data_IF_383532186744
#
_entry.id   IF_383532186744
#
_cell.length_a   1.000
_cell.length_b   1.000
_cell.length_c   1.000
_cell.angle_alpha   90.00
_cell.angle_beta   90.00
_cell.angle_gamma   90.00
#
_symmetry.space_group_name_H-M   'P 1'
#
loop_
_entity.id
_entity.type
_entity.pdbx_description
1 polymer ?
#
# COMPACT_ATOMS: atom_id res chain seq x y z
N UNK A 1 2.48 -1.66 -14.11
CA UNK A 1 2.59 -2.87 -12.97
C UNK A 1 1.56 -3.15 -12.63
N UNK A 2 0.83 -4.36 -12.26
CA UNK A 2 -0.23 -4.16 -11.40
C UNK A 2 -0.12 -4.20 -9.58
N UNK A 3 -0.75 -4.18 -8.69
CA UNK A 3 -0.74 -4.19 -7.27
C UNK A 3 -0.16 -5.19 -6.87
N UNK A 4 0.76 -5.24 -5.84
CA UNK A 4 1.21 -6.41 -5.16
C UNK A 4 2.17 -7.19 -6.48
N UNK A 5 3.10 -6.74 -7.32
CA UNK A 5 4.22 -7.41 -8.09
C UNK A 5 5.53 -6.88 -7.09
N UNK A 6 6.14 -7.95 -7.02
CA UNK A 6 6.99 -8.52 -6.56
C UNK A 6 8.25 -8.45 -7.40
N UNK A 7 9.36 -7.20 -6.93
CA UNK A 7 10.71 -7.03 -7.95
C UNK A 7 11.57 -6.82 -7.08
N UNK A 8 12.78 -7.12 -7.58
CA UNK A 8 14.31 -6.29 -7.00
C UNK A 8 14.74 -5.39 -7.63
N UNK A 9 15.04 -4.48 -6.38
CA UNK A 9 15.16 -3.09 -6.78
C UNK A 9 17.10 -3.20 -7.24
N UNK A 10 17.31 -3.11 -8.32
CA UNK A 10 18.89 -2.74 -8.67
C UNK A 10 19.31 -1.83 -8.47
N UNK A 11 19.06 -0.35 -8.75
CA UNK A 11 19.91 0.98 -8.23
C UNK A 11 18.80 2.32 -7.94
N UNK A 12 19.10 3.21 -7.34
CA UNK A 12 18.12 3.43 -6.65
C UNK A 12 18.82 5.73 -7.21
N UNK A 13 18.16 6.24 -7.26
CA UNK A 13 18.72 7.84 -7.46
C UNK A 13 17.54 8.39 -7.12
N UNK A 14 18.10 10.29 -7.25
CA UNK A 14 17.15 10.84 -7.14
C UNK A 14 16.62 11.66 -8.44
N UNK A 15 15.59 12.00 -8.61
CA UNK A 15 14.55 12.64 -9.51
C UNK A 15 13.95 13.54 -9.01
N UNK A 16 14.21 15.07 -9.24
CA UNK A 16 13.49 16.12 -9.65
C UNK A 16 12.28 15.97 -10.51
N UNK A 17 10.75 15.99 -10.48
CA UNK A 17 10.13 15.51 -11.17
C UNK A 17 8.90 17.54 -11.20
N UNK A 18 8.97 17.75 -12.53
CA UNK A 18 8.67 18.92 -12.93
C UNK A 18 7.72 18.67 -13.61
N UNK A 19 6.60 19.52 -14.00
CA UNK A 19 5.20 19.81 -14.11
C UNK A 19 4.84 19.10 -15.27
N UNK A 20 6.20 19.31 -16.65
CA UNK A 20 6.16 18.19 -18.06
C UNK A 20 6.41 16.98 -17.95
N UNK A 21 6.94 16.52 -16.70
CA UNK A 21 6.58 15.21 -16.36
C UNK A 21 5.39 14.69 -15.97
N UNK A 22 4.36 15.38 -16.28
CA UNK A 22 3.04 15.25 -15.79
C UNK A 22 2.60 15.21 -17.32
N UNK A 23 2.23 13.95 -17.84
CA UNK A 23 1.42 14.17 -19.38
C UNK A 23 -0.18 15.09 -18.81
N UNK A 24 -0.48 16.55 -18.34
CA UNK A 24 -0.96 17.06 -18.34
C UNK A 24 -1.87 17.84 -19.78
N UNK A 25 -3.00 17.43 -20.05
CA UNK A 25 -3.32 17.72 -21.62
C UNK A 25 -3.32 19.31 -21.14
N UNK A 26 -3.89 19.81 -19.94
CA UNK A 26 -3.86 20.95 -19.75
C UNK A 26 -2.82 22.08 -18.42
N UNK A 27 -1.83 22.21 -19.14
CA UNK A 27 -0.84 22.56 -17.93
C UNK A 27 -0.44 23.96 -17.60
N UNK A 28 -1.42 24.61 -18.22
CA UNK A 28 -1.55 26.09 -18.08
C UNK A 28 -2.65 26.55 -16.88
N UNK A 29 -3.29 25.57 -16.27
CA UNK A 29 -3.87 25.81 -15.05
C UNK A 29 -3.46 25.59 -13.52
N UNK A 30 -2.44 24.61 -13.86
CA UNK A 30 -1.57 24.04 -12.20
C UNK A 30 -0.40 24.21 -12.19
N UNK A 31 -0.18 25.04 -11.02
CA UNK A 31 1.22 25.11 -10.62
C UNK A 31 1.60 24.16 -9.79
N UNK A 32 2.54 23.05 -10.62
CA UNK A 32 2.74 22.00 -9.81
C UNK A 32 4.28 22.26 -9.22
N UNK A 33 4.69 22.10 -7.99
CA UNK A 33 5.73 22.21 -7.77
C UNK A 33 6.87 21.21 -7.83
N UNK A 34 7.82 22.10 -7.78
CA UNK A 34 8.95 20.58 -8.04
C UNK A 34 8.95 19.68 -6.76
N UNK A 35 9.07 18.22 -7.46
CA UNK A 35 9.27 17.12 -6.02
C UNK A 35 10.44 16.27 -6.56
N UNK A 36 10.91 16.61 -5.34
CA UNK A 36 12.05 15.81 -5.32
C UNK A 36 11.60 14.51 -5.02
N UNK A 37 12.38 13.55 -5.76
CA UNK A 37 11.83 11.86 -5.33
C UNK A 37 12.83 11.15 -5.41
N UNK A 38 12.78 9.77 -5.52
CA UNK A 38 13.63 8.79 -5.72
C UNK A 38 13.19 7.84 -6.77
N UNK A 39 14.07 8.04 -8.00
CA UNK A 39 13.48 6.42 -8.97
C UNK A 39 14.24 5.12 -8.32
N UNK A 40 13.92 4.35 -8.53
CA UNK A 40 14.07 2.82 -8.39
C UNK A 40 13.96 2.48 -9.96
N UNK A 41 15.56 1.88 -10.28
CA UNK A 41 14.93 0.50 -11.46
C UNK A 41 15.11 -0.68 -10.44
N UNK A 42 14.02 -1.20 -11.19
CA UNK A 42 13.20 -2.59 -10.75
C UNK A 42 13.44 -3.21 -11.88
N UNK A 43 13.43 -4.44 -11.16
CA UNK A 43 13.42 -5.75 -12.23
C UNK A 43 12.56 -6.98 -11.96
N UNK A 44 11.51 -7.71 -12.87
CA UNK A 44 10.67 -8.51 -12.52
C UNK A 44 10.77 -9.54 -13.18
N UNK A 45 11.32 -10.65 -13.08
CA UNK A 45 11.28 -11.89 -13.58
C UNK A 45 12.36 -11.24 -14.62
N UNK A 46 12.51 -11.20 -16.45
CA UNK A 46 13.76 -11.00 -17.22
C UNK A 46 13.72 -9.65 -17.62
N UNK A 47 12.37 -8.83 -16.78
CA UNK A 47 12.24 -7.05 -17.49
C UNK A 47 12.49 -6.52 -16.46
N UNK A 48 13.45 -5.00 -17.23
CA UNK A 48 13.79 -3.89 -16.39
C UNK A 48 12.50 -2.41 -16.32
N UNK A 49 12.42 -1.96 -15.65
CA UNK A 49 11.36 -1.01 -15.71
C UNK A 49 12.13 -0.20 -14.30
N UNK A 50 11.76 1.29 -14.56
CA UNK A 50 11.53 2.53 -13.53
C UNK A 50 10.41 3.18 -12.92
N UNK A 51 10.89 3.20 -12.11
CA UNK A 51 9.47 3.41 -11.11
C UNK A 51 9.96 4.48 -10.17
N UNK A 52 8.91 5.39 -10.32
CA UNK A 52 9.42 6.38 -9.10
C UNK A 52 8.54 6.46 -8.19
N UNK A 53 9.25 6.94 -6.86
CA UNK A 53 8.96 6.80 -5.54
C UNK A 53 8.14 7.30 -5.00
N UNK A 54 7.31 7.42 -4.59
CA UNK A 54 6.59 7.91 -3.07
C UNK A 54 7.43 8.75 -2.10
N UNK A 55 7.65 10.54 -2.09
CA UNK A 55 8.39 11.02 -1.64
C UNK A 55 8.31 10.57 0.25
N UNK A 56 9.41 10.60 0.90
CA UNK A 56 9.56 10.22 2.67
C UNK A 56 8.68 11.00 2.86
N UNK A 57 8.01 10.11 4.13
CA UNK A 57 7.05 10.42 5.04
C UNK A 57 7.85 11.87 5.77
N UNK A 58 7.49 13.14 6.14
CA UNK A 58 7.78 14.26 6.67
C UNK A 58 8.64 15.30 5.70
N UNK A 59 9.38 14.80 4.48
CA UNK A 59 9.85 15.80 3.57
C UNK A 59 9.33 16.39 3.35
N UNK A 60 9.77 17.62 2.42
CA UNK A 60 9.06 18.79 1.76
C UNK A 60 8.84 18.81 0.49
N UNK A 61 8.79 18.10 -0.29
CA UNK A 61 8.35 16.85 -1.05
C UNK A 61 7.07 16.40 -0.95
N UNK A 62 6.83 15.58 -0.12
CA UNK A 62 5.66 15.16 0.65
C UNK A 62 5.34 15.87 0.99
N UNK A 63 5.02 16.94 1.63
CA UNK A 63 3.96 17.77 1.78
C UNK A 63 3.57 18.87 1.09
N UNK A 64 4.40 19.14 -0.15
CA UNK A 64 4.33 19.69 -1.12
C UNK A 64 3.03 18.88 -2.39
N UNK A 65 3.65 17.83 -2.30
CA UNK A 65 2.64 16.42 -3.35
C UNK A 65 1.05 16.68 -2.11
N UNK A 66 0.89 16.57 -1.00
CA UNK A 66 -0.29 16.04 -0.16
C UNK A 66 -0.95 17.10 -0.56
N UNK A 67 -0.18 18.56 -0.74
CA UNK A 67 -0.93 19.78 -0.15
C UNK A 67 -1.61 20.06 -1.65
N UNK A 68 -1.06 19.89 -3.13
CA UNK A 68 -1.43 19.29 -4.44
C UNK A 68 -2.60 18.68 -4.14
N UNK A 69 -2.66 17.48 -4.19
CA UNK A 69 -3.28 16.64 -4.00
C UNK A 69 -4.68 17.18 -3.60
N UNK A 70 -4.79 18.11 -2.36
CA UNK A 70 -5.49 17.93 -1.58
C UNK A 70 -6.25 19.09 -2.26
N UNK A 71 -5.61 20.26 -2.61
CA UNK A 71 -6.12 21.56 -3.37
C UNK A 71 -7.07 20.84 -4.69
N UNK A 72 -6.07 19.76 -5.29
CA UNK A 72 -6.79 18.92 -6.77
C UNK A 72 -8.36 18.74 -6.43
N UNK A 73 -8.61 17.95 -4.71
CA UNK A 73 -9.60 17.29 -4.44
C UNK A 73 -10.68 18.18 -4.18
N UNK A 74 -10.60 19.23 -3.47
CA UNK A 74 -11.19 20.64 -3.31
C UNK A 74 -11.51 20.80 -4.33
N UNK A 75 -10.50 21.66 -5.04
CA UNK A 75 -11.09 22.18 -5.98
C UNK A 75 -12.70 21.77 -6.95
N UNK A 76 -12.08 20.07 -7.38
CA UNK A 76 -12.85 19.11 -7.95
C UNK A 76 -14.36 19.17 -7.36
N UNK A 77 -14.24 19.44 -6.23
CA UNK A 77 -15.83 19.21 -4.96
C UNK A 77 -16.95 19.97 -5.28
N UNK A 78 -16.21 21.64 -5.90
CA UNK A 78 -16.98 22.78 -5.84
C UNK A 78 -17.37 23.16 -7.62
N UNK A 79 -17.26 22.56 -8.46
CA UNK A 79 -17.34 22.21 -9.71
C UNK A 79 -18.71 21.62 -10.56
N UNK A 80 -18.61 21.37 -11.56
CA UNK A 80 -19.66 20.88 -12.19
C UNK A 80 -19.05 19.71 -12.65
N UNK A 81 -19.73 18.15 -13.00
CA UNK A 81 -19.50 17.06 -13.37
C UNK A 81 -18.66 16.98 -14.14
N UNK A 82 -18.33 18.14 -15.59
CA UNK A 82 -18.08 17.96 -16.55
C UNK A 82 -16.64 18.59 -15.96
N UNK A 83 -16.41 19.76 -15.33
CA UNK A 83 -15.23 20.14 -14.62
C UNK A 83 -14.72 19.34 -14.01
N UNK A 84 -15.59 19.11 -12.82
CA UNK A 84 -14.36 18.11 -11.86
C UNK A 84 -14.16 16.82 -12.62
N UNK A 85 -14.41 16.22 -13.74
CA UNK A 85 -13.94 15.20 -14.44
C UNK A 85 -12.40 15.11 -14.67
N UNK A 86 -11.88 16.54 -14.95
CA UNK A 86 -10.59 16.75 -15.58
C UNK A 86 -9.87 16.70 -14.11
N UNK A 87 -10.02 18.15 -13.38
CA UNK A 87 -9.19 17.74 -12.22
C UNK A 87 -9.06 16.27 -11.81
N UNK A 88 -10.39 15.32 -11.12
CA UNK A 88 -10.20 14.12 -10.82
C UNK A 88 -9.12 13.24 -11.67
N UNK A 89 -9.46 13.50 -13.31
CA UNK A 89 -8.33 12.85 -13.81
C UNK A 89 -6.87 12.89 -13.53
N UNK A 90 -6.79 14.46 -13.48
CA UNK A 90 -5.64 14.77 -12.93
C UNK A 90 -4.79 14.40 -11.66
N UNK A 91 -5.67 14.10 -10.95
CA UNK A 91 -5.40 13.56 -9.38
C UNK A 91 -5.27 12.69 -9.23
N UNK A 92 -5.60 11.36 -9.77
CA UNK A 92 -5.52 10.32 -10.30
C UNK A 92 -3.68 9.95 -10.89
N UNK A 93 -3.95 10.72 -12.29
CA UNK A 93 -2.83 10.82 -12.84
C UNK A 93 -1.62 10.89 -11.66
N UNK A 94 -1.83 12.08 -11.41
CA UNK A 94 -0.14 12.29 -10.51
C UNK A 94 -0.23 11.39 -9.38
N UNK A 95 -1.21 11.07 -8.49
CA UNK A 95 -1.33 10.16 -7.72
C UNK A 95 -0.56 8.44 -8.19
N UNK A 96 -1.14 8.33 -9.04
CA UNK A 96 -0.69 7.28 -9.41
C UNK A 96 0.88 6.57 -10.33
N UNK A 97 1.37 8.39 -10.53
CA UNK A 97 2.64 8.25 -11.12
C UNK A 97 3.74 7.96 -9.61
N UNK A 98 3.37 8.10 -8.62
CA UNK A 98 4.03 7.62 -7.57
C UNK A 98 4.08 6.32 -7.16
N UNK A 99 4.76 5.46 -7.17
CA UNK A 99 4.49 4.58 -6.42
C UNK A 99 4.92 3.99 -4.66
N UNK A 100 4.16 3.44 -4.40
CA UNK A 100 4.30 3.35 -2.50
C UNK A 100 4.85 1.86 -2.24
N UNK A 101 6.34 1.61 -2.10
CA UNK A 101 6.87 0.29 -1.89
C UNK A 101 6.68 -0.20 0.03
N UNK A 102 6.87 -1.62 0.29
CA UNK A 102 7.01 -2.09 1.46
C UNK A 102 7.48 -3.15 0.89
N UNK A 103 8.36 -3.50 2.04
CA UNK A 103 8.55 -5.10 2.11
C UNK A 103 7.74 -5.96 1.98
N UNK A 104 8.07 -7.14 0.93
CA UNK A 104 7.91 -7.92 -0.06
C UNK A 104 7.46 -9.22 0.99
N UNK A 105 8.53 -8.79 2.35
CA UNK A 105 7.87 -10.51 3.43
C UNK A 105 6.84 -10.01 4.49
N UNK A 106 6.45 -8.42 4.25
CA UNK A 106 5.38 -7.69 5.31
C UNK A 106 4.14 -7.58 4.21
N UNK A 107 3.33 -7.65 4.55
CA UNK A 107 1.45 -8.15 4.46
C UNK A 107 0.31 -8.22 5.05
N UNK A 108 -0.27 -6.68 4.52
CA UNK A 108 -1.45 -6.49 5.58
C UNK A 108 -2.48 -7.98 4.39
N UNK A 109 -3.44 -8.58 5.90
CA UNK A 109 -4.03 -9.84 5.31
C UNK A 109 -4.90 -9.36 4.11
N UNK A 110 -5.38 -8.51 3.65
CA UNK A 110 -5.99 -7.68 2.36
C UNK A 110 -5.31 -7.79 1.40
N UNK A 111 -3.98 -8.16 1.69
CA UNK A 111 -2.92 -7.61 0.45
C UNK A 111 -2.45 -9.49 0.14
N UNK A 112 -2.78 -10.15 0.95
CA UNK A 112 -2.34 -11.86 0.92
C UNK A 112 -3.05 -12.56 0.20
N UNK A 113 -4.56 -11.86 -0.12
CA UNK A 113 -5.24 -12.73 -0.74
C UNK A 113 -5.14 -12.77 -2.07
N UNK A 114 -5.01 -14.29 -2.19
CA UNK A 114 -4.79 -15.07 -3.73
C UNK A 114 -3.06 -15.40 -3.78
N UNK A 115 -2.43 -14.80 -2.67
CA UNK A 115 -1.08 -15.62 -2.41
C UNK A 115 -1.27 -16.60 -2.00
N UNK A 116 0.21 -17.28 -2.27
CA UNK A 116 0.42 -18.87 -1.02
C UNK A 116 1.76 -18.53 -0.66
N UNK A 117 2.07 -18.77 0.68
CA UNK A 117 3.68 -18.62 1.08
C UNK A 117 3.94 -19.56 1.27
N UNK A 118 5.01 -20.38 1.63
CA UNK A 118 5.62 -21.48 2.38
C UNK A 118 5.51 -21.46 3.69
N UNK A 119 5.49 -20.32 4.40
CA UNK A 119 5.49 -20.44 5.92
C UNK A 119 4.64 -18.95 5.78
N UNK A 120 4.11 -18.46 6.72
CA UNK A 120 3.48 -17.58 7.09
C UNK A 120 3.91 -17.08 8.73
N UNK A 121 3.80 -16.21 9.31
CA UNK A 121 4.16 -15.52 10.63
C UNK A 121 2.65 -14.34 10.80
N UNK A 122 1.78 -15.01 11.90
CA UNK A 122 0.55 -14.05 11.65
C UNK A 122 0.66 -13.17 12.97
N UNK A 123 0.88 -11.96 12.84
CA UNK A 123 1.06 -11.08 14.06
C UNK A 123 -0.56 -10.90 14.99
N UNK A 124 -0.32 -10.54 15.98
CA UNK A 124 -1.55 -9.94 16.94
C UNK A 124 -2.56 -9.21 16.38
N UNK A 125 -1.97 -8.56 16.16
CA UNK A 125 -2.76 -6.75 15.58
C UNK A 125 -4.21 -7.17 14.71
N UNK A 126 -4.34 -8.51 14.22
CA UNK A 126 -5.81 -8.99 14.18
C UNK A 126 -6.38 -8.70 15.15
N UNK A 127 -6.26 -8.99 16.45
CA UNK A 127 -7.07 -9.32 17.20
C UNK A 127 -7.14 -7.67 17.89
N UNK A 128 -7.20 -6.42 17.57
CA UNK A 128 -7.61 -4.84 17.10
C UNK A 128 -8.58 -4.68 16.43
N UNK A 129 -9.41 -5.53 15.61
CA UNK A 129 -10.34 -5.36 14.88
C UNK A 129 -11.50 -5.16 16.12
N UNK A 130 -12.42 -4.91 15.99
CA UNK A 130 -13.56 -4.38 16.67
C UNK A 130 -14.53 -5.58 16.70
N UNK A 131 -14.49 -5.81 15.51
CA UNK A 131 -15.94 -7.02 15.27
C UNK A 131 -15.25 -8.15 15.12
N UNK A 132 -16.29 -9.39 16.16
CA UNK A 132 -15.47 -10.53 15.83
C UNK A 132 -15.30 -11.36 15.01
N UNK A 133 -16.53 -11.04 14.14
CA UNK A 133 -16.56 -11.95 12.49
C UNK A 133 -15.91 -11.39 11.74
N UNK A 134 -15.30 -9.88 11.88
CA UNK A 134 -13.98 -9.61 10.67
C UNK A 134 -13.01 -10.25 11.01
N UNK A 135 -12.71 -10.33 12.86
CA UNK A 135 -11.06 -11.28 13.15
C UNK A 135 -11.28 -12.29 12.80
N UNK A 136 -12.08 -13.28 12.70
CA UNK A 136 -12.17 -14.58 12.45
C UNK A 136 -11.66 -14.89 10.61
N UNK A 137 -12.46 -14.07 10.27
CA UNK A 137 -12.21 -13.36 8.90
C UNK A 137 -10.83 -13.59 8.24
N UNK A 138 -10.48 -12.22 8.88
CA UNK A 138 -8.83 -12.02 8.91
C UNK A 138 -7.84 -13.78 9.27
N UNK A 139 -8.21 -13.84 10.54
CA UNK A 139 -7.53 -14.86 11.08
C UNK A 139 -7.64 -16.17 9.85
N UNK A 140 -8.83 -16.41 8.94
CA UNK A 140 -8.96 -17.40 8.45
C UNK A 140 -8.26 -17.27 7.23
N UNK A 141 -8.34 -16.45 6.31
CA UNK A 141 -7.57 -15.88 5.35
C UNK A 141 -5.89 -15.94 5.48
N UNK A 142 -5.50 -15.20 6.73
CA UNK A 142 -4.22 -15.18 7.02
C UNK A 142 -3.86 -16.98 7.05
N UNK A 143 -4.28 -17.47 7.94
CA UNK A 143 -3.62 -18.60 8.01
C UNK A 143 -3.94 -19.87 6.61
N UNK A 144 -5.16 -19.63 6.01
CA UNK A 144 -5.09 -20.33 4.86
C UNK A 144 -4.19 -19.59 3.64
N UNK A 145 -3.19 -18.89 3.95
CA UNK A 145 -2.16 -18.17 3.03
C UNK A 145 -0.54 -19.25 2.96
N UNK A 146 -0.82 -20.25 4.16
CA UNK A 146 0.58 -21.11 4.12
C UNK A 146 0.24 -22.28 3.44
N UNK A 147 1.49 -22.82 2.91
CA UNK A 147 1.46 -24.00 2.24
C UNK A 147 2.43 -25.28 3.17
N UNK A 148 3.08 -24.46 4.32
CA UNK A 148 3.60 -25.57 4.63
C UNK A 148 3.55 -25.05 6.54
N UNK A 149 4.02 -24.06 6.96
CA UNK A 149 4.18 -23.56 8.52
C UNK A 149 3.13 -22.40 8.72
N UNK A 150 2.44 -22.16 9.81
CA UNK A 150 1.94 -21.04 10.31
C UNK A 150 2.72 -21.13 11.57
N UNK A 151 3.00 -19.92 11.83
CA UNK A 151 3.65 -19.11 13.40
C UNK A 151 2.49 -18.05 13.58
N UNK A 152 2.27 -18.26 14.96
CA UNK A 152 1.01 -17.51 15.53
C UNK A 152 1.91 -16.45 16.94
N UNK A 153 1.74 -15.46 16.53
CA UNK A 153 2.40 -14.81 17.44
C UNK A 153 0.66 -14.73 18.93
N UNK A 154 2.03 -14.49 20.32
CA UNK A 154 0.99 -14.49 21.03
C UNK A 154 1.60 -13.48 22.39
N UNK A 155 0.39 -13.37 23.20
CA UNK A 155 0.64 -12.52 24.45
C UNK A 155 1.86 -13.50 25.00
N UNK A 156 3.02 -12.69 26.16
CA UNK A 156 3.86 -13.56 26.91
C UNK A 156 2.92 -13.70 27.98
N UNK A 157 1.85 -13.08 28.72
CA UNK A 157 1.05 -13.82 29.45
C UNK A 157 0.30 -15.12 29.41
N UNK A 158 0.10 -15.50 27.96
CA UNK A 158 -0.56 -16.41 27.90
C UNK A 158 -0.24 -18.28 27.98
N UNK A 159 -1.05 -18.70 28.68
CA UNK A 159 -0.59 -19.87 29.32
C UNK A 159 -0.27 -21.00 28.18
N UNK A 160 -1.02 -20.80 26.98
CA UNK A 160 -0.61 -21.08 25.52
C UNK A 160 -1.18 -20.66 24.94
N UNK A 161 -0.30 -20.32 23.31
CA UNK A 161 -1.06 -19.73 22.10
C UNK A 161 -1.98 -20.14 21.88
N UNK A 162 -2.72 -21.81 21.66
CA UNK A 162 -3.98 -22.10 21.44
C UNK A 162 -5.29 -21.54 22.30
N UNK A 163 -5.18 -21.19 23.26
CA UNK A 163 -5.54 -20.58 24.33
C UNK A 163 -5.99 -18.99 24.09
N UNK A 164 -5.31 -18.47 24.04
CA UNK A 164 -4.60 -16.61 23.45
C UNK A 164 -5.41 -16.32 22.38
N UNK A 165 -5.10 -17.53 21.02
CA UNK A 165 -5.93 -17.79 19.84
C UNK A 165 -7.30 -17.95 19.67
N UNK A 166 -7.69 -19.08 20.49
CA UNK A 166 -9.32 -19.17 21.14
C UNK A 166 -9.83 -18.30 21.42
N UNK A 167 -9.43 -17.71 22.68
CA UNK A 167 -10.29 -16.81 23.48
C UNK A 167 -10.49 -15.24 22.37
N UNK A 168 -9.49 -14.94 21.92
CA UNK A 168 -9.60 -13.52 21.14
C UNK A 168 -10.18 -13.77 19.79
N UNK A 169 -10.72 -15.16 18.89
CA UNK A 169 -11.32 -15.49 17.99
C UNK A 169 -12.39 -16.21 17.90
N UNK A 170 -12.61 -16.69 19.38
CA UNK A 170 -13.75 -17.38 19.87
C UNK A 170 -13.74 -18.84 18.59
N UNK A 171 -12.63 -19.37 18.17
CA UNK A 171 -12.22 -20.27 17.48
C UNK A 171 -12.67 -21.70 18.57
N UNK A 172 -13.74 -22.58 18.15
CA UNK A 172 -13.51 -23.73 19.15
C UNK A 172 -12.86 -24.88 18.00
N UNK A 173 -11.74 -25.25 17.94
CA UNK A 173 -11.03 -26.32 17.45
C UNK A 173 -11.70 -27.67 17.32
N UNK A 174 -12.69 -27.77 16.55
CA UNK A 174 -13.10 -29.23 16.42
C UNK A 174 -11.88 -30.37 16.12
N UNK A 175 -11.11 -30.77 16.80
CA UNK A 175 -10.06 -32.17 17.33
C UNK A 175 -10.76 -32.95 16.43
#
# INVERSE_FOLDING_TARGET
>A
MGSNTEFVVEDVSTEICNCSDFDLADQSNFNIPEIKTLIAKVVVGNSSSTIRLMPEVGSESRVLLERLMQNLSNKAKTLSKKEARNLWRTFFFIRDSFASLGPASVLTVHRSQGSTFKEVFIASDIFYARDLSLRRQLAYVAISRASEEVWLAGSNSANSLTNYWSENISLNFIY
#
